data_IF_243795082793
#
_entry.id   IF_243795082793
#
_cell.length_a   1.000
_cell.length_b   1.000
_cell.length_c   1.000
_cell.angle_alpha   90.00
_cell.angle_beta   90.00
_cell.angle_gamma   90.00
#
_symmetry.space_group_name_H-M   'P 1'
#
loop_
_entity.id
_entity.type
_entity.pdbx_description
1 polymer ?
#
# COMPACT_ATOMS: atom_id res chain seq x y z
N UNK A 1 28.11 -3.71 83.39
CA UNK A 1 28.34 -2.39 83.49
C UNK A 1 28.99 -2.00 82.34
N UNK A 2 28.10 -0.85 81.90
CA UNK A 2 28.28 -0.44 80.07
C UNK A 2 28.45 -1.83 79.10
N UNK A 3 28.11 -1.06 77.84
CA UNK A 3 27.61 0.23 77.10
C UNK A 3 27.83 -0.39 75.69
N UNK A 4 26.37 0.26 74.94
CA UNK A 4 25.72 0.34 73.64
C UNK A 4 27.28 0.70 72.57
N UNK A 5 26.59 0.26 71.62
CA UNK A 5 26.83 0.71 70.30
C UNK A 5 26.24 -0.15 68.91
N UNK A 6 25.29 -0.11 68.53
CA UNK A 6 24.42 -0.44 67.66
C UNK A 6 24.75 0.14 66.27
N UNK A 7 25.16 -0.69 65.14
CA UNK A 7 25.45 0.55 64.10
C UNK A 7 24.10 0.09 62.70
N UNK A 8 23.47 1.10 63.18
CA UNK A 8 22.58 0.94 61.44
C UNK A 8 23.30 0.62 60.37
N UNK A 9 23.30 0.34 59.66
CA UNK A 9 22.99 0.04 58.10
C UNK A 9 21.88 0.65 57.59
N UNK A 10 22.38 2.21 56.69
CA UNK A 10 21.25 2.90 56.29
C UNK A 10 21.73 2.85 54.40
N UNK A 11 20.79 1.49 54.17
CA UNK A 11 19.96 0.99 53.01
C UNK A 11 19.76 1.85 51.82
N UNK A 12 20.86 3.04 51.26
CA UNK A 12 20.63 3.76 50.15
C UNK A 12 19.42 2.92 48.87
N UNK A 13 18.16 2.95 48.97
CA UNK A 13 17.38 2.36 47.64
C UNK A 13 17.18 3.31 46.62
N UNK A 14 18.26 3.88 45.68
CA UNK A 14 18.28 4.90 44.57
C UNK A 14 16.48 3.96 44.06
N UNK A 15 15.76 4.90 44.33
CA UNK A 15 14.02 4.38 43.20
C UNK A 15 14.72 5.38 42.03
N UNK A 16 14.93 4.72 41.23
CA UNK A 16 14.87 4.89 39.67
C UNK A 16 13.25 4.57 39.34
N UNK A 17 12.44 6.15 39.56
CA UNK A 17 11.52 6.50 38.36
C UNK A 17 11.60 6.73 37.22
N UNK A 18 11.55 5.51 36.68
CA UNK A 18 11.11 4.99 34.94
C UNK A 18 10.42 6.06 34.43
N UNK A 19 10.77 6.78 33.49
CA UNK A 19 10.17 7.56 32.89
C UNK A 19 9.29 6.81 31.87
N UNK A 20 8.32 5.88 31.57
CA UNK A 20 7.71 5.23 30.88
C UNK A 20 7.16 6.45 29.85
N UNK A 21 7.76 6.64 28.75
CA UNK A 21 7.38 7.12 27.62
C UNK A 21 5.98 6.34 26.83
N UNK A 22 4.82 7.05 27.21
CA UNK A 22 3.76 5.97 26.41
C UNK A 22 3.54 6.34 25.03
N UNK A 23 4.37 5.31 24.67
CA UNK A 23 4.20 5.56 22.77
C UNK A 23 2.47 5.58 22.54
N UNK A 24 2.67 6.81 21.95
CA UNK A 24 1.19 7.34 21.91
C UNK A 24 0.91 6.57 20.32
N UNK A 25 -0.19 5.52 20.64
CA UNK A 25 -0.13 4.61 19.51
C UNK A 25 -1.21 5.89 18.70
N UNK A 26 -1.02 6.44 17.44
CA UNK A 26 -1.69 7.03 16.56
C UNK A 26 -3.47 6.31 16.37
N UNK A 27 -4.04 5.98 17.04
CA UNK A 27 -5.82 5.39 16.45
C UNK A 27 -5.99 5.86 15.11
N UNK A 28 -6.34 4.26 14.54
CA UNK A 28 -6.76 4.74 13.29
C UNK A 28 -8.33 5.50 13.32
N UNK A 29 -8.41 6.07 11.93
CA UNK A 29 -9.65 6.77 11.96
C UNK A 29 -10.33 6.33 10.80
N UNK A 30 -10.93 5.34 10.55
CA UNK A 30 -11.29 4.74 9.75
C UNK A 30 -12.70 5.36 8.90
N UNK A 31 -12.75 5.86 7.73
CA UNK A 31 -13.40 6.06 6.93
C UNK A 31 -14.11 4.68 5.91
N UNK A 32 -15.23 4.91 5.97
CA UNK A 32 -15.63 3.72 4.35
C UNK A 32 -16.63 4.24 2.90
N UNK A 33 -16.55 3.58 2.60
CA UNK A 33 -17.38 3.84 1.18
C UNK A 33 -17.99 2.58 0.99
N UNK A 34 -19.14 2.34 0.70
CA UNK A 34 -19.86 1.45 0.94
C UNK A 34 -21.10 1.96 -0.28
N UNK A 35 -21.71 0.89 -1.45
CA UNK A 35 -22.71 0.59 -2.11
C UNK A 35 -23.45 -0.52 -2.24
N UNK A 36 -23.59 -0.98 -0.86
CA UNK A 36 -24.32 -2.27 -0.90
C UNK A 36 -24.06 -3.72 -1.52
N UNK A 37 -23.06 -3.22 -2.27
CA UNK A 37 -22.00 -4.83 -3.15
C UNK A 37 -20.81 -4.88 -2.22
N UNK A 38 -19.99 -3.82 -2.31
CA UNK A 38 -18.71 -3.81 -2.30
C UNK A 38 -18.11 -2.78 -0.96
N UNK A 39 -17.10 -2.40 0.01
CA UNK A 39 -16.94 -1.76 0.87
C UNK A 39 -15.52 -1.42 0.93
N UNK A 40 -15.39 -0.07 0.58
CA UNK A 40 -13.57 0.42 0.39
C UNK A 40 -13.56 1.15 1.84
N UNK A 41 -12.18 1.08 3.16
CA UNK A 41 -11.85 1.74 3.73
C UNK A 41 -10.41 2.34 3.70
N UNK A 42 -10.47 3.51 4.28
CA UNK A 42 -9.21 4.33 4.52
C UNK A 42 -9.15 4.78 6.16
N UNK A 43 -7.78 4.94 6.40
CA UNK A 43 -7.05 5.73 7.76
C UNK A 43 -7.00 7.27 7.21
N UNK A 44 -8.03 7.86 7.60
CA UNK A 44 -7.88 9.41 7.76
C UNK A 44 -6.81 9.72 8.24
N UNK A 45 -6.14 8.73 9.54
CA UNK A 45 -4.89 9.29 10.30
C UNK A 45 -3.69 8.77 9.79
N UNK A 46 -3.86 8.42 8.63
CA UNK A 46 -2.89 7.55 7.76
C UNK A 46 -3.00 8.08 6.59
N UNK A 47 -3.02 9.31 6.03
CA UNK A 47 -2.53 9.85 4.49
C UNK A 47 -4.20 9.02 3.93
N UNK A 48 -5.24 8.87 4.53
CA UNK A 48 -6.47 8.88 3.82
C UNK A 48 -6.01 7.05 2.86
N UNK A 49 -5.08 6.08 3.51
CA UNK A 49 -4.32 4.66 2.79
C UNK A 49 -5.47 4.36 2.92
N UNK A 50 -5.48 3.09 2.67
CA UNK A 50 -6.68 2.35 2.03
C UNK A 50 -6.40 0.96 2.58
N UNK A 51 -6.71 0.75 3.81
CA UNK A 51 -6.56 -0.92 4.48
C UNK A 51 -7.47 -1.88 4.65
N UNK A 52 -8.68 -1.02 3.87
CA UNK A 52 -10.19 -2.67 4.09
C UNK A 52 -10.66 -2.32 2.72
N UNK A 53 -11.12 -3.67 1.93
CA UNK A 53 -11.73 -3.80 0.50
C UNK A 53 -12.28 -5.04 0.88
N UNK A 54 -13.43 -5.42 0.31
CA UNK A 54 -14.31 -6.15 1.14
C UNK A 54 -16.02 -6.46 0.56
N UNK A 55 -16.38 -7.24 0.28
CA UNK A 55 -18.02 -7.53 0.35
C UNK A 55 -18.92 -6.87 1.17
N UNK A 56 -19.62 -5.80 1.23
CA UNK A 56 -20.47 -5.22 2.21
C UNK A 56 -21.52 -6.42 2.94
N UNK A 57 -21.64 -7.53 2.43
CA UNK A 57 -22.56 -8.35 3.30
C UNK A 57 -22.00 -9.18 3.94
N UNK A 58 -20.77 -9.52 4.10
CA UNK A 58 -19.94 -10.46 4.75
C UNK A 58 -19.18 -9.42 6.07
N UNK A 59 -18.60 -8.32 5.09
CA UNK A 59 -18.02 -7.57 5.83
C UNK A 59 -16.20 -7.91 5.87
N UNK A 60 -16.23 -9.34 5.62
CA UNK A 60 -14.82 -9.33 5.57
C UNK A 60 -13.36 -8.99 4.67
N UNK A 61 -13.07 -8.16 5.59
CA UNK A 61 -11.65 -7.21 4.86
C UNK A 61 -10.67 -8.55 4.18
N UNK A 62 -10.21 -7.81 3.19
CA UNK A 62 -9.22 -9.12 1.90
C UNK A 62 -7.94 -8.61 1.54
N UNK A 63 -7.72 -7.14 2.64
CA UNK A 63 -6.38 -6.93 2.61
C UNK A 63 -6.04 -7.12 3.81
N UNK A 64 -4.61 -6.89 3.95
CA UNK A 64 -3.78 -6.88 4.90
C UNK A 64 -3.19 -5.74 5.14
N UNK A 65 -2.87 -5.43 6.17
CA UNK A 65 -2.42 -4.10 7.07
C UNK A 65 -1.85 -4.17 8.53
N UNK A 66 -1.09 -4.83 8.48
CA UNK A 66 -0.27 -5.43 10.00
C UNK A 66 0.26 -4.16 10.68
N UNK A 67 0.85 -2.88 9.32
CA UNK A 67 1.71 -2.45 9.39
C UNK A 67 1.25 -1.10 8.40
N UNK A 68 1.56 -0.05 8.46
CA UNK A 68 1.06 1.31 7.73
C UNK A 68 1.92 1.08 6.20
N UNK A 69 3.22 0.10 6.15
CA UNK A 69 3.75 -0.20 5.25
C UNK A 69 2.68 -0.93 4.11
N UNK A 70 1.91 -1.67 4.52
CA UNK A 70 0.76 -2.42 3.76
C UNK A 70 -0.45 -1.72 3.67
N UNK A 71 -0.60 -0.49 3.54
CA UNK A 71 -1.79 -0.16 3.31
C UNK A 71 -2.04 0.07 1.43
N UNK A 72 -2.60 -0.25 0.99
CA UNK A 72 -2.90 0.36 -0.63
C UNK A 72 -2.66 1.70 -0.11
N UNK A 73 -1.62 1.84 -1.16
CA UNK A 73 -0.78 3.31 -0.76
C UNK A 73 0.05 4.13 -1.81
N UNK A 74 0.11 5.10 -2.07
CA UNK A 74 1.33 5.66 -2.89
C UNK A 74 2.83 5.81 -2.19
N UNK A 75 3.68 5.03 -3.25
CA UNK A 75 5.24 4.64 -2.72
C UNK A 75 5.95 4.75 -3.92
N UNK A 76 7.18 5.83 -3.19
CA UNK A 76 8.26 6.27 -4.69
C UNK A 76 9.49 5.92 -4.05
N UNK A 77 10.69 5.44 -4.87
CA UNK A 77 11.84 5.24 -5.09
C UNK A 77 12.96 6.51 -5.80
N UNK A 78 13.46 6.81 -4.67
CA UNK A 78 14.49 7.73 -5.73
C UNK A 78 15.65 7.40 -4.85
N UNK A 79 16.74 8.55 -5.26
CA UNK A 79 18.23 8.65 -4.91
C UNK A 79 18.74 8.20 -3.39
N UNK A 80 19.82 7.31 -3.09
CA UNK A 80 20.08 7.09 -2.02
C UNK A 80 20.43 8.66 -1.39
N UNK A 81 20.15 8.82 -0.13
CA UNK A 81 19.95 10.13 0.30
C UNK A 81 20.87 9.41 2.33
N UNK A 82 21.21 8.96 2.33
CA UNK A 82 22.16 8.26 3.72
C UNK A 82 21.20 8.46 4.88
N UNK A 83 19.74 8.01 4.87
CA UNK A 83 18.53 7.63 5.56
C UNK A 83 18.83 6.20 5.91
N UNK A 84 18.87 5.73 7.61
CA UNK A 84 18.75 4.31 7.62
C UNK A 84 17.50 3.68 8.14
N UNK A 85 17.11 2.37 7.22
CA UNK A 85 16.07 1.84 7.80
C UNK A 85 15.84 0.41 8.72
N UNK A 86 16.58 0.81 10.02
CA UNK A 86 17.07 0.04 10.73
C UNK A 86 18.12 -0.78 10.86
N UNK A 87 19.09 0.22 10.73
CA UNK A 87 20.43 -0.46 10.32
C UNK A 87 20.64 -0.87 9.13
N UNK A 88 19.85 -0.69 7.81
CA UNK A 88 20.26 -0.94 6.58
C UNK A 88 19.79 0.71 5.80
N UNK A 89 21.46 0.91 5.04
CA UNK A 89 21.21 1.81 4.24
C UNK A 89 19.83 1.95 3.42
N UNK A 90 18.94 3.00 3.27
CA UNK A 90 18.03 3.25 2.33
C UNK A 90 18.14 4.44 1.61
N UNK A 91 16.80 4.61 1.15
CA UNK A 91 16.96 6.25 -0.07
C UNK A 91 15.29 6.61 0.33
N UNK A 92 15.68 7.96 -0.61
CA UNK A 92 14.66 8.93 -0.60
C UNK A 92 13.32 8.03 -1.12
N UNK A 93 12.18 7.79 -0.07
CA UNK A 93 11.26 7.18 -0.13
C UNK A 93 10.04 7.87 0.43
N UNK A 94 9.23 8.68 -0.16
CA UNK A 94 7.85 9.12 0.28
C UNK A 94 6.86 8.00 -0.05
N UNK A 95 5.90 7.90 1.73
CA UNK A 95 4.75 6.80 1.62
C UNK A 95 3.76 7.84 2.20
N UNK A 96 2.80 7.19 1.33
CA UNK A 96 1.19 8.21 1.98
C UNK A 96 0.89 7.72 3.77
N UNK A 97 0.72 6.46 4.06
CA UNK A 97 0.31 6.33 5.35
C UNK A 97 1.54 6.67 6.19
N UNK A 98 2.92 6.40 6.50
CA UNK A 98 3.35 7.02 7.27
C UNK A 98 4.86 6.48 7.08
N UNK A 99 5.48 6.62 7.89
CA UNK A 99 6.68 5.78 8.18
C UNK A 99 7.08 4.70 8.84
N UNK A 100 8.33 4.33 9.02
CA UNK A 100 7.94 2.65 9.47
C UNK A 100 7.85 1.98 10.86
N UNK A 101 8.23 3.78 11.91
CA UNK A 101 7.76 3.25 13.26
C UNK A 101 6.36 3.37 13.67
N UNK A 102 5.40 3.90 12.63
CA UNK A 102 4.21 4.21 12.49
C UNK A 102 3.81 5.65 12.47
N UNK A 103 4.81 6.99 12.32
CA UNK A 103 4.38 7.95 12.22
C UNK A 103 3.11 8.23 11.28
N UNK A 104 2.31 9.16 11.34
CA UNK A 104 1.15 8.87 10.45
C UNK A 104 1.81 10.08 9.42
N UNK A 105 1.25 10.24 7.99
CA UNK A 105 1.30 10.57 7.40
C UNK A 105 0.08 11.94 7.55
N UNK A 106 -0.04 13.48 6.59
CA UNK A 106 -0.88 13.95 6.94
C UNK A 106 -1.63 14.56 6.28
N UNK A 107 -3.77 14.05 6.30
CA UNK A 107 -4.13 14.46 5.38
C UNK A 107 -4.07 16.06 5.27
N UNK A 108 -4.12 17.00 4.02
CA UNK A 108 -4.17 18.08 3.70
C UNK A 108 -5.88 18.63 3.58
N UNK A 109 -6.33 17.71 2.55
CA UNK A 109 -7.33 18.11 2.56
C UNK A 109 -8.31 16.62 2.10
N UNK A 110 -9.41 16.60 2.21
CA UNK A 110 -10.46 15.36 2.37
C UNK A 110 -12.20 15.84 2.33
N UNK A 111 -12.69 14.75 1.35
CA UNK A 111 -13.81 14.88 0.66
C UNK A 111 -14.41 13.61 0.31
N UNK A 112 -15.86 13.31 0.97
CA UNK A 112 -16.16 12.15 0.32
C UNK A 112 -18.06 12.21 -0.03
N UNK A 113 -18.29 11.30 -0.42
CA UNK A 113 -19.64 11.23 -0.51
C UNK A 113 -20.13 9.21 -0.01
N UNK A 114 -21.22 9.06 0.23
CA UNK A 114 -21.21 7.27 0.44
C UNK A 114 -20.27 6.57 -0.45
N UNK A 115 -20.08 6.64 -1.94
CA UNK A 115 -19.65 5.96 -3.18
C UNK A 115 -18.35 6.38 -3.69
N UNK A 116 -17.50 7.52 -3.54
CA UNK A 116 -16.19 8.85 -3.68
C UNK A 116 -15.61 9.33 -2.56
N UNK A 117 -14.49 9.08 -2.88
CA UNK A 117 -13.41 9.94 -1.63
C UNK A 117 -12.70 10.87 -2.45
N UNK A 118 -11.95 11.85 -2.50
CA UNK A 118 -10.84 12.66 -2.50
C UNK A 118 -9.91 12.82 -1.61
N UNK A 119 -8.96 12.99 -1.34
CA UNK A 119 -7.48 12.76 -0.05
C UNK A 119 -6.36 13.68 -0.83
N UNK A 120 -5.90 14.97 -0.67
CA UNK A 120 -4.56 15.12 -0.27
C UNK A 120 -4.09 14.90 0.59
N UNK A 121 -2.57 14.60 0.66
CA UNK A 121 -1.62 13.86 1.50
C UNK A 121 -0.12 14.28 1.64
N UNK A 122 0.39 15.26 2.83
CA UNK A 122 1.85 15.36 2.93
C UNK A 122 2.38 14.31 3.32
N UNK A 123 3.29 13.15 2.33
CA UNK A 123 3.74 11.80 2.57
C UNK A 123 4.66 12.18 3.97
N UNK A 124 5.02 10.97 4.62
CA UNK A 124 6.56 10.67 5.40
C UNK A 124 7.98 10.07 4.71
N UNK A 125 8.44 10.64 4.62
CA UNK A 125 9.89 9.60 4.04
C UNK A 125 9.77 8.13 5.39
N UNK A 126 9.72 7.08 4.41
CA UNK A 126 9.43 5.91 5.10
C UNK A 126 10.68 5.73 6.68
N UNK A 127 12.03 5.42 6.40
CA UNK A 127 12.87 5.69 7.24
C UNK A 127 12.99 6.44 8.50
N UNK A 128 12.96 7.86 7.67
CA UNK A 128 13.28 8.54 8.91
C UNK A 128 12.16 9.17 9.51
N UNK A 129 10.80 9.36 9.28
CA UNK A 129 9.36 9.32 9.47
C UNK A 129 9.16 10.77 9.31
N UNK A 130 9.73 11.75 8.64
CA UNK A 130 10.37 13.25 8.47
C UNK A 130 9.05 13.41 7.32
N UNK A 131 8.79 14.70 7.86
CA UNK A 131 7.79 15.12 6.16
C UNK A 131 8.19 15.51 5.28
N UNK A 132 7.90 15.38 4.24
CA UNK A 132 8.32 15.43 2.70
C UNK A 132 7.66 16.80 1.98
N UNK A 133 7.98 17.81 2.38
CA UNK A 133 7.30 18.89 1.90
C UNK A 133 7.42 19.39 0.13
N UNK A 134 8.28 18.92 -0.22
CA UNK A 134 8.53 19.16 -1.87
C UNK A 134 7.43 17.69 -2.51
N UNK A 135 6.49 16.79 -1.66
CA UNK A 135 5.84 15.77 -2.21
C UNK A 135 4.35 16.22 -2.11
N UNK A 136 3.54 15.81 -3.10
CA UNK A 136 2.36 16.18 -2.48
C UNK A 136 1.71 14.50 -3.18
N UNK A 137 0.80 13.92 -2.74
CA UNK A 137 0.00 12.77 -2.89
C UNK A 137 -1.64 13.09 -3.21
N UNK A 138 -2.35 12.75 -4.32
CA UNK A 138 -3.36 12.92 -4.18
C UNK A 138 -3.92 11.40 -4.91
N UNK A 139 -5.58 11.27 -4.21
CA UNK A 139 -6.05 10.30 -4.63
C UNK A 139 -7.61 10.17 -4.60
N UNK A 140 -8.33 9.78 -5.62
CA UNK A 140 -9.65 9.96 -5.83
C UNK A 140 -10.45 8.44 -6.13
N UNK A 141 -10.89 7.96 -4.80
CA UNK A 141 -11.53 6.63 -5.20
C UNK A 141 -13.00 6.58 -5.00
N UNK A 142 -13.39 5.46 -6.15
CA UNK A 142 -14.89 5.58 -6.71
C UNK A 142 -15.18 4.36 -6.75
N UNK A 143 -16.69 4.07 -5.99
CA UNK A 143 -17.23 2.35 -6.04
C UNK A 143 -18.34 2.56 -7.47
N UNK A 144 -18.13 2.13 -8.03
CA UNK A 144 -19.42 1.30 -8.83
C UNK A 144 -18.90 0.10 -9.33
N UNK A 145 -21.09 -0.09 -9.18
CA UNK A 145 -21.30 -1.80 -9.48
C UNK A 145 -20.13 -2.47 -7.84
N UNK A 146 -19.24 -3.20 -8.31
CA UNK A 146 -18.89 -4.29 -7.65
C UNK A 146 -17.37 -4.19 -8.11
N UNK A 147 -16.93 -2.74 -8.40
CA UNK A 147 -15.65 -2.17 -8.82
C UNK A 147 -15.02 -0.95 -8.02
N UNK A 148 -13.83 -1.47 -7.39
CA UNK A 148 -13.27 0.39 -7.09
C UNK A 148 -12.60 0.77 -8.09
N UNK A 149 -12.34 2.10 -8.72
CA UNK A 149 -11.55 2.69 -9.18
C UNK A 149 -10.44 3.43 -7.99
N UNK A 150 -9.56 3.31 -8.43
CA UNK A 150 -8.44 4.31 -7.49
C UNK A 150 -8.16 5.41 -8.63
N UNK A 151 -7.81 6.10 -8.48
CA UNK A 151 -7.14 6.92 -9.45
C UNK A 151 -5.79 7.97 -8.11
N UNK A 152 -4.51 7.64 -8.77
CA UNK A 152 -3.54 8.46 -8.13
C UNK A 152 -3.09 9.37 -8.93
N UNK A 153 -2.28 10.63 -7.93
CA UNK A 153 -1.33 11.56 -8.77
C UNK A 153 -0.26 11.97 -7.63
N UNK A 154 1.01 11.71 -7.77
CA UNK A 154 2.11 12.27 -7.22
C UNK A 154 2.73 13.49 -8.22
N UNK A 155 2.75 14.37 -7.43
CA UNK A 155 3.24 15.93 -7.65
C UNK A 155 4.95 15.99 -6.79
N UNK A 156 6.08 16.21 -7.60
CA UNK A 156 6.54 16.63 -7.19
C UNK A 156 8.24 17.71 -7.66
N UNK A 157 8.05 18.52 -6.56
CA UNK A 157 8.66 19.90 -6.66
C UNK A 157 9.97 19.95 -5.93
N UNK A 158 10.85 18.97 -5.74
CA UNK A 158 11.67 19.15 -5.30
C UNK A 158 13.60 19.67 -6.39
N UNK A 159 14.45 20.20 -5.43
CA UNK A 159 15.63 20.14 -6.38
C UNK A 159 16.20 18.86 -7.04
N UNK A 160 16.62 17.88 -6.13
CA UNK A 160 16.88 16.87 -6.48
C UNK A 160 16.77 16.30 -7.41
N UNK A 161 17.23 15.53 -8.05
CA UNK A 161 16.80 14.79 -9.45
C UNK A 161 17.25 13.13 -9.04
N UNK A 162 16.07 12.55 -8.85
CA UNK A 162 16.16 10.85 -8.35
C UNK A 162 15.91 10.01 -9.86
N UNK A 163 17.39 9.22 -9.72
CA UNK A 163 17.35 8.37 -10.76
C UNK A 163 16.26 7.45 -11.33
N UNK A 164 16.46 6.73 -11.71
CA UNK A 164 15.32 5.67 -12.49
C UNK A 164 15.43 4.93 -11.66
N UNK A 165 14.35 4.50 -10.80
CA UNK A 165 13.95 2.88 -10.42
C UNK A 165 12.57 2.79 -10.48
N UNK A 166 12.28 1.34 -9.66
CA UNK A 166 11.35 0.37 -10.33
C UNK A 166 10.03 1.70 -8.72
N UNK A 167 9.07 2.68 -9.51
CA UNK A 167 7.79 2.43 -9.02
C UNK A 167 6.97 1.56 -8.57
N UNK A 168 5.98 1.82 -7.67
CA UNK A 168 5.25 0.18 -7.16
C UNK A 168 3.75 0.93 -7.37
N UNK A 169 2.88 0.85 -8.35
CA UNK A 169 1.68 1.50 -9.39
C UNK A 169 0.35 0.70 -8.86
N UNK A 170 -0.53 0.50 -7.52
CA UNK A 170 0.36 0.66 -6.27
C UNK A 170 0.60 -0.73 -5.84
N UNK A 171 1.16 -0.91 -4.16
CA UNK A 171 1.40 -1.95 -4.18
C UNK A 171 -0.04 -2.58 -3.05
N UNK A 172 0.47 -4.08 -3.13
CA UNK A 172 -1.09 -4.23 -2.97
C UNK A 172 -0.85 -5.46 -2.04
N UNK A 173 -1.34 -5.53 -0.68
CA UNK A 173 -1.17 -6.64 0.07
C UNK A 173 -2.28 -7.19 0.51
N UNK A 174 -2.26 -8.51 0.23
CA UNK A 174 -3.45 -9.15 0.39
C UNK A 174 -3.91 -10.06 1.48
N UNK A 175 -4.59 -10.29 2.08
CA UNK A 175 -5.16 -11.49 2.92
C UNK A 175 -4.30 -13.02 2.92
N UNK A 176 -3.06 -13.05 3.46
CA UNK A 176 -2.41 -14.46 3.55
C UNK A 176 -2.92 -16.07 3.07
N UNK A 177 -4.72 -15.76 3.31
CA UNK A 177 -5.59 -16.96 3.23
C UNK A 177 -5.54 -16.90 1.86
N UNK A 178 -5.61 -15.80 1.07
CA UNK A 178 -5.45 -15.85 -0.31
C UNK A 178 -3.96 -16.11 -0.78
N UNK A 179 -3.89 -17.95 -1.43
CA UNK A 179 -2.45 -18.19 -1.74
C UNK A 179 -2.41 -17.79 -3.27
N UNK A 180 -3.12 -18.24 -3.80
CA UNK A 180 -3.07 -18.46 -5.48
C UNK A 180 -2.85 -17.17 -6.12
N UNK A 181 -1.67 -17.03 -6.58
CA UNK A 181 -1.57 -15.89 -7.37
C UNK A 181 -2.20 -16.12 -9.41
N UNK A 182 -2.85 -15.59 -9.76
CA UNK A 182 -3.33 -15.80 -11.19
C UNK A 182 -2.96 -14.66 -12.00
N UNK A 183 -2.91 -14.79 -13.02
CA UNK A 183 -2.79 -13.42 -14.43
C UNK A 183 -2.63 -14.31 -15.42
N UNK A 184 -2.67 -13.36 -16.86
CA UNK A 184 -2.58 -13.71 -18.00
C UNK A 184 -1.15 -13.26 -18.51
N UNK A 185 -0.34 -14.26 -19.41
CA UNK A 185 0.82 -13.81 -19.33
C UNK A 185 0.85 -14.82 -20.87
N UNK A 186 0.99 -14.04 -21.97
CA UNK A 186 0.79 -14.49 -23.65
C UNK A 186 0.72 -13.60 -24.55
N UNK A 187 0.62 -13.50 -25.78
CA UNK A 187 0.72 -12.70 -26.92
C UNK A 187 -0.70 -12.47 -27.28
N UNK A 188 -1.54 -13.35 -26.28
CA UNK A 188 -3.18 -13.41 -27.43
C UNK A 188 -3.77 -12.94 -26.44
N UNK A 189 -4.08 -11.66 -25.39
CA UNK A 189 -4.70 -10.98 -24.77
C UNK A 189 -6.38 -11.18 -25.17
N UNK A 190 -7.02 -11.60 -24.11
CA UNK A 190 -8.73 -11.11 -24.21
C UNK A 190 -9.38 -12.64 -25.15
N UNK A 191 -8.50 -13.34 -25.67
CA UNK A 191 -8.97 -14.57 -26.26
C UNK A 191 -9.94 -15.85 -25.45
N UNK A 192 -9.58 -15.41 -23.96
CA UNK A 192 -9.80 -16.87 -23.18
C UNK A 192 -9.07 -17.72 -22.79
N UNK A 193 -7.75 -17.62 -23.42
CA UNK A 193 -6.29 -18.25 -23.32
C UNK A 193 -5.92 -18.58 -22.20
N UNK A 194 -5.59 -19.62 -21.46
CA UNK A 194 -4.82 -19.83 -20.32
C UNK A 194 -4.31 -19.27 -19.61
N UNK A 195 -4.69 -18.89 -18.20
CA UNK A 195 -4.18 -18.20 -17.15
C UNK A 195 -3.27 -18.61 -16.85
N UNK A 196 -1.78 -18.01 -16.04
CA UNK A 196 -1.14 -18.70 -14.96
C UNK A 196 -1.55 -18.75 -13.63
N UNK A 197 -1.05 -19.72 -13.14
CA UNK A 197 -1.65 -19.64 -11.72
C UNK A 197 0.00 -20.42 -11.31
N UNK A 198 0.07 -19.88 -9.52
CA UNK A 198 1.32 -20.55 -8.84
C UNK A 198 1.18 -19.76 -7.46
N UNK A 199 2.31 -20.26 -6.33
CA UNK A 199 2.29 -19.46 -5.28
C UNK A 199 3.16 -19.02 -5.60
N UNK A 200 3.48 -17.73 -4.90
CA UNK A 200 4.99 -17.18 -5.14
C UNK A 200 5.77 -17.45 -4.22
N UNK A 201 6.85 -17.60 -3.63
CA UNK A 201 7.96 -17.81 -2.95
C UNK A 201 7.90 -16.30 -2.04
N UNK A 202 9.36 -16.26 -1.51
CA UNK A 202 9.74 -15.20 -0.70
C UNK A 202 11.61 -15.22 -1.15
N UNK A 203 11.95 -13.96 -1.11
CA UNK A 203 11.57 -12.77 -0.98
C UNK A 203 11.19 -12.29 -2.85
N UNK A 204 10.80 -11.14 -3.04
CA UNK A 204 10.51 -10.57 -4.53
C UNK A 204 10.56 -11.37 -5.62
N UNK A 205 9.35 -11.98 -6.60
CA UNK A 205 9.48 -12.55 -7.55
C UNK A 205 9.30 -11.33 -8.76
N UNK A 206 9.43 -11.31 -9.86
CA UNK A 206 9.23 -10.51 -11.15
C UNK A 206 8.51 -11.39 -12.02
N UNK A 207 7.32 -11.14 -12.65
CA UNK A 207 6.87 -11.24 -13.48
C UNK A 207 6.55 -10.19 -14.81
N UNK A 208 6.82 -10.37 -15.87
CA UNK A 208 6.36 -9.49 -17.07
C UNK A 208 5.96 -9.96 -18.39
N UNK A 209 5.35 -9.24 -19.50
CA UNK A 209 4.63 -9.22 -20.39
C UNK A 209 3.19 -10.06 -19.89
N UNK A 210 2.59 -9.13 -18.82
CA UNK A 210 1.63 -9.38 -18.49
C UNK A 210 0.42 -8.46 -19.49
N UNK A 211 0.19 -9.10 -20.91
CA UNK A 211 -0.74 -8.22 -21.18
C UNK A 211 -2.00 -8.21 -21.89
N UNK A 212 -2.77 -8.46 -20.17
CA UNK A 212 -4.39 -7.98 -19.93
C UNK A 212 -4.05 -6.97 -18.45
N UNK A 213 -2.38 -6.97 -17.80
CA UNK A 213 -2.66 -5.65 -16.93
C UNK A 213 -3.52 -6.14 -16.08
N UNK A 214 -3.72 -7.24 -15.58
CA UNK A 214 -4.46 -7.86 -13.96
C UNK A 214 -3.41 -8.96 -13.75
N UNK A 215 -4.03 -9.01 -12.28
CA UNK A 215 -3.57 -10.43 -11.40
C UNK A 215 -4.42 -10.14 -10.16
N UNK A 216 -4.49 -11.50 -9.90
CA UNK A 216 -5.60 -11.66 -8.74
C UNK A 216 -4.63 -12.62 -7.80
N UNK A 217 -4.88 -12.75 -6.65
CA UNK A 217 -5.02 -13.68 -5.30
C UNK A 217 -6.26 -13.83 -5.04
N UNK A 218 -6.36 -15.24 -4.83
CA UNK A 218 -7.50 -15.92 -5.17
C UNK A 218 -7.25 -17.36 -3.69
N UNK A 219 -8.39 -18.03 -3.07
CA UNK A 219 -8.65 -19.04 -2.80
C UNK A 219 -8.20 -20.41 -3.37
N UNK A 220 -8.54 -21.86 -2.59
CA UNK A 220 -8.56 -22.57 -2.94
C UNK A 220 -10.15 -23.01 -4.38
N UNK A 221 -10.49 -21.87 -4.34
CA UNK A 221 -11.91 -22.34 -4.93
C UNK A 221 -12.03 -21.05 -6.14
N UNK A 222 -10.72 -20.66 -6.77
CA UNK A 222 -10.96 -19.72 -7.24
C UNK A 222 -11.35 -18.17 -7.09
N UNK A 223 -11.80 -18.07 -5.87
CA UNK A 223 -12.49 -16.44 -5.36
C UNK A 223 -11.80 -15.85 -4.12
N UNK A 224 -11.73 -14.37 -4.45
CA UNK A 224 -10.67 -13.17 -4.24
C UNK A 224 -10.77 -12.31 -4.57
N UNK A 225 -9.53 -11.39 -4.72
CA UNK A 225 -9.19 -10.20 -4.47
C UNK A 225 -8.84 -10.29 -5.95
N UNK A 226 -8.83 -9.36 -7.36
CA UNK A 226 -8.07 -9.40 -8.55
C UNK A 226 -7.76 -7.28 -8.69
N UNK A 227 -6.88 -7.37 -8.97
CA UNK A 227 -6.13 -5.86 -9.50
C UNK A 227 -5.86 -5.82 -11.03
N UNK A 228 -6.51 -4.60 -11.06
CA UNK A 228 -6.44 -4.39 -12.66
C UNK A 228 -5.27 -3.14 -12.68
N UNK A 229 -4.40 -3.07 -13.68
CA UNK A 229 -3.43 -1.73 -13.49
C UNK A 229 -3.29 -1.48 -14.95
N UNK A 230 -3.67 -1.02 -15.38
CA UNK A 230 -3.91 -0.72 -16.98
C UNK A 230 -2.67 0.30 -17.66
N UNK A 231 -1.94 -0.28 -18.58
CA UNK A 231 -0.56 0.32 -18.91
C UNK A 231 0.46 -0.22 -18.35
N UNK A 232 0.33 -1.52 -17.44
CA UNK A 232 1.36 -1.26 -16.85
C UNK A 232 1.87 -3.10 -16.98
N UNK A 233 2.63 -3.36 -17.61
CA UNK A 233 3.00 -4.83 -17.73
C UNK A 233 3.82 -5.83 -17.03
N UNK A 234 4.39 -5.28 -15.89
CA UNK A 234 5.03 -5.82 -15.00
C UNK A 234 4.59 -5.81 -13.68
N UNK A 235 5.24 -6.78 -13.33
CA UNK A 235 4.63 -6.63 -11.62
C UNK A 235 6.10 -7.27 -10.74
N UNK A 236 5.82 -6.69 -9.33
CA UNK A 236 6.84 -7.89 -8.27
C UNK A 236 5.68 -8.06 -7.77
N UNK A 237 6.28 -9.49 -6.90
CA UNK A 237 5.31 -9.89 -6.55
C UNK A 237 5.98 -11.17 -5.21
N UNK A 238 5.32 -11.39 -3.86
CA UNK A 238 6.15 -12.29 -3.17
C UNK A 238 4.49 -12.93 -2.35
N UNK A 239 5.25 -14.22 -1.56
CA UNK A 239 4.32 -14.37 0.13
C UNK A 239 5.43 -13.86 0.94
N UNK A 240 4.92 -13.38 2.48
CA UNK A 240 5.49 -13.24 3.31
C UNK A 240 4.49 -14.57 4.28
N UNK A 241 5.07 -15.64 4.94
CA UNK A 241 4.68 -16.35 6.18
C UNK A 241 3.87 -16.08 7.01
N UNK A 242 3.31 -16.18 7.44
CA UNK A 242 2.52 -16.01 9.01
C UNK A 242 1.14 -15.82 9.50
N UNK A 243 0.92 -15.02 10.13
CA UNK A 243 -0.76 -15.26 10.59
C UNK A 243 -1.40 -14.73 9.58
N UNK A 244 -2.63 -15.48 9.03
CA UNK A 244 -3.37 -15.17 8.22
C UNK A 244 -4.30 -13.88 8.90
N UNK A 245 -5.02 -12.91 8.00
CA UNK A 245 -5.99 -12.17 8.31
C UNK A 245 -5.33 -10.62 8.23
N UNK A 246 -6.58 -9.54 8.72
CA UNK A 246 -6.04 -7.75 8.15
C UNK A 246 -4.66 -7.45 9.47
N UNK A 247 -4.54 -7.82 10.28
CA UNK A 247 -3.69 -7.41 11.44
C UNK A 247 -2.58 -8.96 11.35
N UNK A 248 -2.65 -9.87 10.41
CA UNK A 248 -1.97 -10.88 10.87
C UNK A 248 -0.70 -10.80 10.17
N UNK A 249 0.29 -11.50 10.81
CA UNK A 249 1.87 -11.15 10.19
C UNK A 249 2.20 -11.54 8.69
N UNK A 250 1.14 -12.50 8.38
CA UNK A 250 1.25 -13.22 6.48
C UNK A 250 0.90 -12.35 5.51
N UNK A 251 1.08 -12.00 4.54
CA UNK A 251 0.45 -11.47 3.29
C UNK A 251 0.73 -12.35 2.25
N UNK A 252 0.03 -12.04 1.23
CA UNK A 252 -0.08 -11.98 -0.60
C UNK A 252 0.64 -10.94 -0.78
N UNK A 253 1.77 -10.86 -1.62
CA UNK A 253 2.03 -9.22 -2.31
C UNK A 253 2.07 -9.02 -3.71
N UNK A 254 1.66 -7.79 -4.02
CA UNK A 254 1.76 -8.11 -5.64
C UNK A 254 1.67 -6.47 -5.63
N UNK A 255 3.03 -5.74 -6.41
CA UNK A 255 2.73 -4.41 -6.83
C UNK A 255 3.09 -4.49 -8.54
N UNK A 256 1.86 -3.41 -9.35
CA UNK A 256 2.64 -3.13 -10.97
C UNK A 256 3.84 -2.10 -10.64
N UNK A 257 4.52 -2.44 -11.71
CA UNK A 257 5.94 -1.68 -11.80
C UNK A 257 6.04 -1.22 -12.93
N UNK A 258 6.81 0.23 -12.75
CA UNK A 258 7.06 1.05 -13.82
C UNK A 258 8.20 1.91 -13.61
N UNK A 259 9.70 1.31 -14.87
CA UNK A 259 11.01 2.20 -14.34
C UNK A 259 10.92 3.41 -14.73
N UNK A 260 10.86 4.61 -13.53
CA UNK A 260 10.60 5.83 -13.70
C UNK A 260 11.66 6.62 -13.01
N UNK A 261 12.02 7.76 -13.71
CA UNK A 261 12.89 8.80 -12.86
C UNK A 261 12.07 9.93 -12.57
N UNK A 262 12.67 10.36 -11.25
CA UNK A 262 11.50 11.34 -10.45
C UNK A 262 12.21 12.65 -10.52
N UNK A 263 12.10 13.28 -11.85
CA UNK A 263 13.20 14.60 -11.86
C UNK A 263 12.11 16.49 -11.03
N UNK A 264 12.77 17.30 -10.76
CA UNK A 264 11.98 18.40 -10.80
C UNK A 264 10.72 18.98 -11.79
N UNK A 265 9.78 18.58 -10.98
CA UNK A 265 8.40 19.37 -11.73
C UNK A 265 7.65 17.89 -12.20
N UNK A 266 7.89 16.78 -11.70
CA UNK A 266 7.88 15.52 -11.85
C UNK A 266 5.95 15.40 -11.45
N UNK A 267 5.00 15.14 -12.62
CA UNK A 267 4.04 14.74 -11.97
C UNK A 267 3.67 13.57 -12.68
N UNK A 268 2.94 12.31 -12.04
CA UNK A 268 2.51 10.92 -12.23
C UNK A 268 1.03 10.78 -12.04
N UNK A 269 0.17 10.36 -12.65
CA UNK A 269 -1.09 10.01 -12.20
C UNK A 269 -1.12 8.59 -13.33
N UNK A 270 -1.76 7.78 -11.99
CA UNK A 270 -2.32 6.62 -12.93
C UNK A 270 -3.44 6.03 -12.52
N UNK A 271 -3.62 4.93 -13.05
CA UNK A 271 -5.21 4.12 -12.50
C UNK A 271 -5.06 2.94 -11.89
N UNK A 272 -5.86 2.18 -10.80
CA UNK A 272 -5.95 1.01 -10.38
C UNK A 272 -7.00 0.85 -10.43
N UNK A 273 -7.41 -0.50 -10.46
CA UNK A 273 -8.96 -0.87 -10.09
C UNK A 273 -9.09 -2.39 -9.67
N UNK A 274 -9.87 -2.28 -7.92
CA UNK A 274 -9.76 -3.44 -7.27
C UNK A 274 -11.70 -4.28 -7.82
N UNK A 275 -11.80 -5.64 -7.32
CA UNK A 275 -12.92 -6.45 -8.37
C UNK A 275 -12.73 -7.39 -6.90
N UNK A 276 -14.17 -8.23 -6.44
CA UNK A 276 -14.00 -9.64 -5.89
C UNK A 276 -14.66 -10.21 -6.35
N UNK A 277 -14.52 -11.31 -6.82
CA UNK A 277 -15.65 -12.53 -7.78
C UNK A 277 -14.62 -13.61 -7.70
N UNK A 278 -14.49 -14.31 -8.74
CA UNK A 278 -13.99 -15.90 -9.06
C UNK A 278 -13.39 -15.31 -10.60
N UNK A 279 -12.19 -15.85 -10.66
CA UNK A 279 -11.12 -15.85 -11.64
C UNK A 279 -11.66 -15.53 -13.27
N UNK A 280 -12.97 -16.17 -13.29
CA UNK A 280 -13.80 -15.72 -14.59
C UNK A 280 -14.51 -14.28 -14.59
N UNK A 281 -15.01 -14.25 -13.63
CA UNK A 281 -15.45 -13.14 -13.22
C UNK A 281 -14.85 -11.44 -12.83
N UNK A 282 -13.29 -11.93 -12.50
CA UNK A 282 -12.65 -10.64 -12.22
C UNK A 282 -11.78 -10.93 -13.66
N UNK A 283 -11.48 -11.67 -14.29
CA UNK A 283 -11.18 -11.27 -16.22
C UNK A 283 -12.16 -10.46 -16.78
N UNK A 284 -13.24 -11.71 -16.73
CA UNK A 284 -14.64 -10.61 -17.52
C UNK A 284 -14.74 -9.25 -17.34
N UNK A 285 -14.38 -8.77 -16.19
CA UNK A 285 -14.27 -7.59 -15.34
C UNK A 285 -13.38 -6.15 -16.23
N UNK A 286 -11.98 -6.86 -15.52
CA UNK A 286 -11.24 -6.27 -16.30
C UNK A 286 -11.21 -6.35 -17.53
N UNK A 287 -11.22 -7.00 -18.53
CA UNK A 287 -11.71 -7.24 -20.07
C UNK A 287 -12.32 -5.81 -20.14
N UNK A 288 -13.64 -5.15 -19.39
CA UNK A 288 -14.79 -4.27 -19.73
C UNK A 288 -13.88 -3.08 -19.03
N UNK A 289 -13.17 -3.17 -18.41
CA UNK A 289 -12.22 -1.88 -17.60
C UNK A 289 -11.23 -1.29 -19.02
N UNK A 290 -10.47 -2.39 -19.06
CA UNK A 290 -9.15 -2.02 -20.27
C UNK A 290 -9.98 -1.67 -21.50
N UNK A 291 -11.40 -1.98 -21.79
CA UNK A 291 -12.01 -1.14 -22.97
C UNK A 291 -11.95 0.34 -22.92
N UNK A 292 -12.03 0.62 -21.52
CA UNK A 292 -12.31 2.22 -20.81
C UNK A 292 -10.97 2.26 -21.07
N UNK A 293 -10.16 3.32 -22.02
CA UNK A 293 -9.03 3.93 -21.61
C UNK A 293 -8.79 4.72 -20.51
N UNK A 294 -8.18 4.79 -19.72
CA UNK A 294 -7.70 5.60 -18.55
C UNK A 294 -7.21 6.68 -19.12
N UNK A 295 -7.25 7.97 -18.51
CA UNK A 295 -6.66 9.02 -18.59
C UNK A 295 -5.24 8.67 -19.06
N UNK A 296 -4.25 8.97 -20.43
CA UNK A 296 -2.99 8.50 -20.81
C UNK A 296 -2.17 9.24 -19.60
N UNK A 297 -1.56 8.22 -19.01
CA UNK A 297 -0.43 9.08 -18.36
C UNK A 297 0.43 10.09 -19.31
N UNK A 298 0.32 11.07 -19.69
CA UNK A 298 0.72 12.11 -20.03
C UNK A 298 2.04 12.24 -19.68
N UNK A 299 3.09 11.94 -20.01
CA UNK A 299 3.89 12.56 -19.67
C UNK A 299 4.58 13.45 -19.86
N UNK A 300 4.08 14.53 -19.00
CA UNK A 300 5.00 15.70 -19.18
C UNK A 300 6.60 15.83 -20.00
N UNK A 301 7.22 15.88 -20.60
CA UNK A 301 8.59 16.15 -21.03
C UNK A 301 8.48 17.40 -20.41
N UNK A 302 9.83 17.50 -19.69
CA UNK A 302 10.08 18.58 -18.98
C UNK A 302 10.67 19.58 -20.34
N UNK A 303 10.40 20.71 -20.75
CA UNK A 303 11.03 22.09 -21.68
C UNK A 303 12.22 21.82 -20.88
#
# INVERSE_FOLDING_TARGET
MAGERSFLLLGLRLAIAGVFLALSSFAADWLYLDNGQIRLGVDRAAGASIGFFGESATSRNLLNHYDKGRFIQQSYYGAKDGSDWNGKPWRWNPVQGGGWRGEPARTLAFTNTATTLYAKTLPKHWATGADLPTVVMEEWLTLTNREAHLRFRMTYRGATNHPAAHQELPAVFVDYALTNLVYYQGAAPWTGTSLTRRVPGWPNEYVKQLTENWAAFVDGRDWGLGVCFPGTAEMTCYRAPGKPGPAGSGCSYLAPIRTLAITNGFTMEYDAFLAIGTVSELRATFKKLSAIRPASAQESKPQ
#
